data_IF_221966738486
#
_entry.id   IF_221966738486
#
_cell.length_a   1.000
_cell.length_b   1.000
_cell.length_c   1.000
_cell.angle_alpha   90.00
_cell.angle_beta   90.00
_cell.angle_gamma   90.00
#
_symmetry.space_group_name_H-M   'P 1'
#
loop_
_entity.id
_entity.type
_entity.pdbx_description
1 polymer ?
#
# COMPACT_ATOMS: atom_id res chain seq x y z
N UNK A 1 1.19 -7.30 12.82
CA UNK A 1 1.98 -7.22 11.70
C UNK A 1 2.70 -8.56 11.20
N UNK A 2 3.97 -8.47 12.09
CA UNK A 2 4.72 -9.61 11.86
C UNK A 2 4.32 -11.22 12.61
N UNK A 3 3.51 -11.03 13.57
CA UNK A 3 2.91 -12.25 13.94
C UNK A 3 1.71 -12.66 13.01
N UNK A 4 0.71 -11.56 12.37
CA UNK A 4 -0.02 -11.93 10.89
C UNK A 4 0.66 -12.55 9.71
N UNK A 5 1.92 -11.91 9.66
CA UNK A 5 2.31 -12.06 8.25
C UNK A 5 2.94 -13.88 8.29
N UNK A 6 3.37 -14.29 9.99
CA UNK A 6 4.31 -15.76 9.87
C UNK A 6 3.50 -16.87 9.32
N UNK A 7 2.63 -17.08 9.13
CA UNK A 7 1.81 -17.77 8.19
C UNK A 7 2.49 -17.71 6.28
N UNK A 8 2.70 -16.45 6.07
CA UNK A 8 3.12 -16.50 4.66
C UNK A 8 4.85 -15.85 4.48
N UNK A 9 5.06 -16.04 5.74
CA UNK A 9 6.68 -16.13 5.11
C UNK A 9 7.27 -16.35 4.09
N UNK A 10 7.76 -15.79 2.82
CA UNK A 10 8.77 -15.83 1.38
C UNK A 10 7.65 -16.11 0.70
N UNK A 11 6.24 -15.72 0.90
CA UNK A 11 5.19 -15.88 -0.06
C UNK A 11 4.70 -14.37 0.05
N UNK A 12 5.02 -12.83 0.70
CA UNK A 12 4.75 -11.91 0.82
C UNK A 12 6.27 -11.25 0.87
N UNK A 13 5.85 -9.68 -0.23
CA UNK A 13 6.74 -9.30 -0.04
C UNK A 13 6.46 -7.63 1.31
N UNK A 14 7.81 -7.62 2.17
CA UNK A 14 7.29 -6.74 3.11
C UNK A 14 7.78 -5.78 2.78
N UNK A 15 7.25 -4.29 2.76
CA UNK A 15 8.11 -3.30 2.70
C UNK A 15 7.84 -2.07 3.93
N UNK A 16 8.84 -1.44 4.60
CA UNK A 16 9.06 -0.84 6.09
C UNK A 16 9.61 0.33 5.24
N UNK A 17 10.22 1.07 6.44
CA UNK A 17 10.42 2.83 6.32
C UNK A 17 11.25 2.84 7.79
N UNK A 18 11.88 4.17 7.72
CA UNK A 18 13.04 4.51 8.57
C UNK A 18 13.26 5.89 8.19
N UNK A 19 13.50 6.77 9.53
CA UNK A 19 13.86 8.52 9.25
C UNK A 19 13.57 9.10 9.66
N UNK A 20 12.55 8.55 10.83
CA UNK A 20 11.42 9.43 12.01
C UNK A 20 12.58 9.02 13.30
N UNK A 21 12.98 10.07 13.85
CA UNK A 21 13.22 10.05 15.36
C UNK A 21 12.08 10.01 16.27
N UNK A 22 12.18 8.66 17.32
CA UNK A 22 10.98 7.92 17.69
C UNK A 22 11.59 8.25 19.30
N UNK A 23 10.88 8.84 20.41
CA UNK A 23 10.93 8.80 21.58
C UNK A 23 11.05 7.06 22.31
N UNK A 24 12.21 7.36 22.55
CA UNK A 24 12.08 5.69 23.28
C UNK A 24 10.89 5.16 24.25
N UNK A 25 10.57 6.33 24.95
CA UNK A 25 9.85 6.49 26.06
C UNK A 25 8.40 6.57 25.86
N UNK A 26 7.87 7.17 25.11
CA UNK A 26 6.59 7.41 24.52
C UNK A 26 6.51 6.76 23.09
N UNK A 27 7.03 5.95 22.56
CA UNK A 27 7.36 5.44 21.36
C UNK A 27 6.61 6.19 20.02
N UNK A 28 6.47 7.72 20.17
CA UNK A 28 6.08 8.39 18.98
C UNK A 28 6.94 9.04 18.44
N UNK A 29 6.79 9.19 17.20
CA UNK A 29 7.70 10.66 16.54
C UNK A 29 8.16 12.03 17.35
N UNK A 30 9.28 12.28 17.42
CA UNK A 30 9.91 13.50 18.43
C UNK A 30 9.53 14.65 17.35
N UNK A 31 8.84 14.39 16.34
CA UNK A 31 8.68 15.88 15.34
C UNK A 31 9.86 15.97 14.33
N UNK A 32 11.39 15.22 14.79
CA UNK A 32 12.70 15.21 13.82
C UNK A 32 12.90 14.06 13.20
N UNK A 33 13.43 14.22 12.09
CA UNK A 33 14.29 13.09 11.78
C UNK A 33 15.20 12.67 11.87
N UNK A 34 15.85 11.21 11.54
CA UNK A 34 17.32 11.57 11.61
C UNK A 34 18.08 10.38 10.66
N UNK A 35 18.70 10.20 9.59
CA UNK A 35 18.87 9.31 8.46
C UNK A 35 20.28 9.36 8.70
N UNK A 36 21.22 9.09 9.92
CA UNK A 36 22.37 9.33 10.23
C UNK A 36 22.84 7.88 10.05
N UNK A 37 23.47 7.27 8.98
CA UNK A 37 23.95 5.98 8.56
C UNK A 37 24.53 4.90 10.13
N UNK A 38 24.80 5.61 10.94
CA UNK A 38 24.84 4.38 12.18
C UNK A 38 23.05 4.52 12.79
N UNK A 39 22.91 5.58 13.29
CA UNK A 39 20.96 4.97 13.28
C UNK A 39 20.28 4.26 12.40
N UNK A 40 20.89 4.12 11.21
CA UNK A 40 19.82 3.23 10.08
C UNK A 40 20.39 2.16 10.43
N UNK A 41 21.39 1.84 10.76
CA UNK A 41 21.99 0.40 11.15
C UNK A 41 21.25 0.15 12.15
N UNK A 42 20.92 0.73 13.01
CA UNK A 42 20.27 0.03 14.48
C UNK A 42 18.68 0.20 14.55
N UNK A 43 18.39 1.12 13.69
CA UNK A 43 16.66 1.10 13.64
C UNK A 43 16.32 -0.55 12.30
N UNK A 44 17.25 -0.42 11.33
CA UNK A 44 16.91 -1.66 10.30
C UNK A 44 16.65 -3.03 11.29
N UNK A 45 17.70 -3.45 12.73
CA UNK A 45 17.43 -4.32 13.19
C UNK A 45 16.61 -4.55 14.26
N UNK A 46 16.34 -3.45 14.57
CA UNK A 46 14.79 -3.02 15.34
C UNK A 46 13.47 -3.57 14.37
N UNK A 47 13.65 -2.87 13.51
CA UNK A 47 12.10 -3.62 12.43
C UNK A 47 12.62 -5.03 11.69
N UNK A 48 13.72 -5.90 12.21
CA UNK A 48 13.75 -7.12 11.44
C UNK A 48 13.08 -7.83 13.06
N UNK A 49 13.45 -7.21 14.13
CA UNK A 49 12.72 -8.24 15.17
C UNK A 49 11.50 -7.92 15.45
N UNK A 50 11.10 -7.17 15.23
CA UNK A 50 9.33 -6.99 15.30
C UNK A 50 8.48 -7.33 13.96
N UNK A 51 9.04 -7.43 12.97
CA UNK A 51 8.58 -8.25 12.02
C UNK A 51 8.80 -9.58 11.57
N UNK A 52 10.16 -10.43 12.82
CA UNK A 52 9.72 -11.67 12.69
C UNK A 52 10.60 -12.40 11.20
N UNK A 53 11.11 -11.35 10.83
CA UNK A 53 12.16 -11.66 9.16
C UNK A 53 13.88 -11.38 9.52
N UNK A 54 14.41 -12.34 8.00
CA UNK A 54 16.09 -12.39 8.47
C UNK A 54 16.36 -10.87 7.27
N UNK A 55 15.11 -10.29 6.17
CA UNK A 55 15.52 -9.74 5.78
C UNK A 55 14.46 -8.71 5.07
N UNK A 56 14.11 -7.55 4.72
CA UNK A 56 13.15 -6.50 4.56
C UNK A 56 13.16 -6.39 3.30
N UNK A 57 12.16 -6.37 2.50
CA UNK A 57 12.31 -6.80 0.89
C UNK A 57 12.33 -5.39 0.15
N UNK A 58 11.95 -4.10 1.00
CA UNK A 58 11.96 -2.69 0.49
C UNK A 58 11.68 -1.98 1.57
N UNK A 59 13.11 -1.14 1.71
CA UNK A 59 13.55 -0.02 2.96
C UNK A 59 13.24 1.22 2.35
N UNK A 60 12.35 1.82 3.25
CA UNK A 60 12.09 3.28 2.59
C UNK A 60 13.08 4.41 3.78
N UNK A 61 13.53 5.08 2.88
CA UNK A 61 13.84 6.37 3.62
C UNK A 61 12.52 6.92 4.10
N UNK A 62 11.96 7.79 4.85
CA UNK A 62 10.31 8.06 5.20
C UNK A 62 10.12 9.45 4.57
N UNK A 63 11.28 10.02 5.15
CA UNK A 63 11.40 11.65 4.93
C UNK A 63 13.25 11.83 4.34
N UNK A 64 13.13 12.59 3.67
CA UNK A 64 14.57 13.00 3.31
C UNK A 64 15.20 13.98 4.67
N UNK A 65 16.03 13.66 5.49
CA UNK A 65 16.79 14.22 6.09
C UNK A 65 17.68 15.28 5.68
N UNK A 66 17.62 16.67 6.20
CA UNK A 66 18.44 18.08 5.25
C UNK A 66 19.97 18.18 5.90
N UNK A 67 20.05 17.18 7.13
CA UNK A 67 21.27 17.36 8.14
C UNK A 67 22.27 16.31 7.50
N UNK A 68 22.00 15.36 6.60
CA UNK A 68 22.59 14.03 6.43
C UNK A 68 22.59 14.27 4.67
N UNK A 69 23.82 14.14 4.07
CA UNK A 69 24.37 13.98 2.64
C UNK A 69 23.01 12.69 2.14
N UNK A 70 22.74 12.84 1.23
CA UNK A 70 21.83 11.33 0.49
C UNK A 70 23.02 10.53 0.48
N UNK A 71 24.10 10.94 -0.18
CA UNK A 71 24.68 9.97 -0.37
C UNK A 71 25.39 8.97 0.76
N UNK A 72 25.41 9.23 1.90
CA UNK A 72 25.68 8.39 3.06
C UNK A 72 24.51 7.76 3.32
N UNK A 73 22.88 8.36 3.30
CA UNK A 73 22.20 7.41 3.31
C UNK A 73 21.82 6.31 2.68
N UNK A 74 22.45 6.48 1.29
CA UNK A 74 22.34 5.26 0.25
C UNK A 74 23.59 4.63 0.25
N UNK A 75 24.46 4.76 0.81
CA UNK A 75 25.88 4.17 1.30
C UNK A 75 25.69 3.09 2.33
N UNK A 76 24.76 3.89 3.64
CA UNK A 76 24.49 2.73 4.80
C UNK A 76 23.10 1.76 4.05
N UNK A 77 22.01 2.42 3.36
CA UNK A 77 21.53 1.16 2.96
C UNK A 77 21.90 0.45 1.92
N UNK A 78 23.00 0.41 1.10
CA UNK A 78 24.55 -0.47 0.43
C UNK A 78 24.64 -1.31 1.05
N UNK A 79 25.48 -1.14 2.32
CA UNK A 79 25.45 -1.59 3.62
C UNK A 79 24.98 -2.89 3.78
N UNK A 80 23.78 -1.88 4.27
CA UNK A 80 22.73 -3.12 4.81
C UNK A 80 21.78 -4.64 3.60
N UNK A 81 22.09 -3.71 2.28
CA UNK A 81 22.10 -4.84 1.15
C UNK A 81 23.10 -5.53 0.93
N UNK A 82 24.59 -5.74 1.35
CA UNK A 82 25.64 -6.59 1.54
C UNK A 82 25.46 -7.24 2.55
N UNK A 83 24.76 -7.10 3.17
CA UNK A 83 24.95 -7.29 4.94
C UNK A 83 23.75 -8.49 4.53
N UNK A 84 22.71 -8.65 3.41
CA UNK A 84 21.63 -9.15 3.20
C UNK A 84 20.18 -8.64 4.10
N UNK A 85 20.54 -7.59 5.03
CA UNK A 85 19.24 -7.37 5.90
C UNK A 85 17.99 -6.75 5.32
N UNK A 86 18.35 -6.01 3.71
CA UNK A 86 17.37 -5.43 3.13
C UNK A 86 17.87 -5.88 1.69
N UNK A 87 16.83 -5.90 0.83
CA UNK A 87 17.13 -6.41 -0.43
C UNK A 87 17.17 -5.37 -1.27
N UNK A 88 15.93 -4.12 -1.30
CA UNK A 88 15.71 -3.17 -2.05
C UNK A 88 15.83 -1.85 -1.33
N UNK A 89 16.29 -0.50 -1.81
CA UNK A 89 16.58 0.58 -1.82
C UNK A 89 14.84 1.34 -2.11
N UNK A 90 14.19 1.98 -1.17
CA UNK A 90 13.35 3.04 -1.55
C UNK A 90 13.08 4.56 -1.09
N UNK A 91 12.94 5.77 -1.26
CA UNK A 91 12.70 6.72 -0.96
C UNK A 91 11.60 6.97 -0.92
N UNK A 92 11.15 8.41 0.08
CA UNK A 92 9.57 8.90 0.15
C UNK A 92 9.50 10.43 0.51
N UNK A 93 8.81 10.79 -0.38
CA UNK A 93 8.67 12.45 -0.27
C UNK A 93 9.87 13.29 -1.06
N UNK A 94 10.62 12.29 -2.27
CA UNK A 94 12.00 13.24 -2.04
C UNK A 94 12.00 14.09 -3.55
N UNK A 95 12.95 14.95 -3.84
CA UNK A 95 12.93 15.60 -5.13
C UNK A 95 13.51 14.58 -5.90
N UNK A 96 13.66 15.26 -7.38
CA UNK A 96 14.11 14.67 -8.45
C UNK A 96 16.02 14.64 -8.09
N UNK A 97 16.24 15.63 -7.95
CA UNK A 97 17.59 15.96 -8.18
C UNK A 97 18.13 14.96 -6.79
N UNK A 98 17.52 14.36 -5.45
CA UNK A 98 17.52 13.76 -4.41
C UNK A 98 17.91 12.59 -4.74
N UNK A 99 16.73 11.91 -5.78
CA UNK A 99 16.74 10.99 -6.06
C UNK A 99 17.85 10.00 -7.33
N UNK A 100 18.61 11.28 -8.27
CA UNK A 100 19.42 11.01 -9.08
C UNK A 100 20.77 10.89 -7.84
N UNK A 101 20.58 11.39 -7.32
CA UNK A 101 22.37 11.43 -6.24
C UNK A 101 21.88 10.31 -5.26
N UNK A 102 20.55 9.90 -4.98
CA UNK A 102 20.64 9.07 -4.38
C UNK A 102 21.08 7.38 -5.11
N UNK A 103 20.37 7.30 -6.53
CA UNK A 103 20.51 5.94 -7.05
C UNK A 103 21.76 5.90 -7.53
N UNK A 104 22.22 6.99 -8.01
CA UNK A 104 24.03 6.71 -8.55
C UNK A 104 24.85 6.28 -7.25
N UNK A 105 24.76 6.07 -5.94
CA UNK A 105 25.07 5.33 -4.97
C UNK A 105 24.67 3.88 -4.84
N UNK A 106 23.47 4.11 -4.40
CA UNK A 106 22.49 2.84 -4.83
C UNK A 106 21.10 2.53 -5.45
N UNK A 107 21.29 1.75 -6.24
CA UNK A 107 19.89 1.94 -6.93
C UNK A 107 18.73 1.69 -6.33
N UNK A 108 17.76 3.03 -6.74
CA UNK A 108 16.50 2.75 -5.90
C UNK A 108 15.36 1.80 -6.80
N UNK A 109 14.94 1.15 -6.00
CA UNK A 109 13.57 0.74 -6.33
C UNK A 109 12.09 1.06 -6.55
N UNK A 110 12.22 1.95 -5.70
CA UNK A 110 11.35 2.67 -5.26
C UNK A 110 10.74 4.08 -4.78
N UNK A 111 9.98 4.98 -5.62
CA UNK A 111 10.03 5.92 -5.14
C UNK A 111 8.33 6.37 -4.57
N UNK A 112 8.23 6.57 -3.20
CA UNK A 112 6.82 6.51 -2.51
C UNK A 112 6.10 8.23 -2.41
N UNK A 113 5.65 8.92 -3.13
CA UNK A 113 5.31 10.42 -2.89
C UNK A 113 3.35 10.59 -3.47
N UNK A 114 2.90 11.99 -2.49
CA UNK A 114 1.41 11.99 -2.68
C UNK A 114 1.10 12.12 -4.12
N UNK A 115 0.27 11.34 -4.52
CA UNK A 115 -0.53 11.52 -6.06
C UNK A 115 -1.63 11.01 -5.95
N UNK A 116 -2.50 12.20 -6.16
CA UNK A 116 -3.93 12.31 -6.91
C UNK A 116 -4.78 13.26 -8.12
N UNK A 117 -5.72 12.93 -8.32
CA UNK A 117 -6.67 13.83 -9.44
C UNK A 117 -6.22 15.52 -8.50
N UNK A 118 -6.28 15.90 -6.88
CA UNK A 118 -5.89 16.61 -6.67
C UNK A 118 -4.70 17.60 -6.31
N UNK A 119 -3.88 16.58 -6.52
CA UNK A 119 -2.27 16.65 -5.65
C UNK A 119 -1.09 15.96 -7.38
N UNK A 120 -0.88 17.15 -8.14
CA UNK A 120 -0.37 15.76 -8.86
C UNK A 120 1.61 16.47 -9.43
N UNK A 121 1.62 17.16 -7.90
CA UNK A 121 3.21 17.94 -7.85
C UNK A 121 4.38 17.06 -8.55
N UNK A 122 4.13 15.44 -8.17
CA UNK A 122 5.27 14.58 -8.68
C UNK A 122 4.72 14.49 -10.38
N UNK A 123 4.35 15.14 -11.14
CA UNK A 123 4.24 15.22 -12.35
C UNK A 123 5.38 16.35 -12.60
N UNK A 124 5.66 17.58 -12.07
CA UNK A 124 6.50 18.23 -12.08
C UNK A 124 8.06 17.81 -13.10
N UNK A 125 8.56 16.80 -12.02
CA UNK A 125 9.92 16.22 -11.90
C UNK A 125 9.93 15.00 -11.64
N UNK A 126 9.64 14.43 -10.96
CA UNK A 126 9.71 13.43 -10.20
C UNK A 126 8.55 12.06 -10.83
N UNK A 127 8.15 11.88 -11.37
CA UNK A 127 7.69 11.15 -12.24
C UNK A 127 8.80 10.85 -13.67
N UNK A 128 9.36 11.96 -14.23
CA UNK A 128 10.09 11.62 -15.20
C UNK A 128 11.36 11.28 -14.92
N UNK A 129 12.14 11.39 -13.68
CA UNK A 129 13.19 10.65 -13.00
C UNK A 129 13.15 9.66 -12.72
N UNK A 130 11.45 8.87 -12.27
CA UNK A 130 11.81 7.45 -12.20
C UNK A 130 11.39 6.76 -13.18
N UNK A 131 10.97 7.37 -14.50
CA UNK A 131 11.14 6.53 -16.11
C UNK A 131 12.08 6.62 -16.30
N UNK A 132 13.13 7.83 -16.28
CA UNK A 132 14.76 7.78 -16.79
C UNK A 132 15.21 6.99 -16.12
N UNK A 133 14.74 6.50 -14.74
CA UNK A 133 15.72 5.65 -14.10
C UNK A 133 15.45 4.48 -13.90
N UNK A 134 14.38 4.23 -14.13
CA UNK A 134 13.88 3.06 -13.85
C UNK A 134 13.16 2.47 -13.07
N UNK A 135 12.62 3.35 -12.19
CA UNK A 135 12.27 3.49 -10.91
C UNK A 135 10.82 3.34 -10.56
N UNK A 136 10.10 2.33 -10.08
CA UNK A 136 8.58 2.00 -9.61
C UNK A 136 8.18 3.43 -8.96
N UNK A 137 6.98 4.08 -9.08
CA UNK A 137 6.31 5.42 -8.52
C UNK A 137 5.48 4.80 -7.57
N UNK A 138 5.11 4.80 -6.42
CA UNK A 138 4.41 4.39 -5.52
C UNK A 138 3.54 5.23 -5.06
N UNK A 139 2.10 5.92 -5.49
CA UNK A 139 1.07 6.74 -5.26
C UNK A 139 0.60 6.60 -3.30
N UNK A 140 0.94 7.35 -2.69
CA UNK A 140 -0.20 7.41 -1.53
C UNK A 140 -0.53 8.81 -1.79
N UNK A 141 -2.00 8.48 -0.66
CA UNK A 141 -3.03 9.32 -0.54
C UNK A 141 -3.75 9.53 -2.18
N UNK A 142 -3.91 8.30 -2.65
CA UNK A 142 -4.41 8.07 -4.30
C UNK A 142 -5.82 8.73 -4.30
N UNK A 143 -6.97 8.46 -2.90
CA UNK A 143 -8.34 8.57 -3.04
C UNK A 143 -8.28 10.20 -2.20
N UNK A 144 -7.47 10.75 -2.16
CA UNK A 144 -7.26 12.38 -1.51
C UNK A 144 -7.54 12.30 -0.08
N UNK A 145 -7.27 11.47 0.96
CA UNK A 145 -7.69 11.36 2.22
C UNK A 145 -9.27 10.78 2.07
N UNK A 146 -9.86 10.44 1.35
CA UNK A 146 -10.98 10.20 1.57
C UNK A 146 -12.13 10.86 0.66
N UNK A 147 -11.59 11.70 0.06
CA UNK A 147 -12.49 12.99 -0.28
C UNK A 147 -13.01 12.63 -1.85
N UNK A 148 -11.59 11.35 -2.32
CA UNK A 148 -12.11 11.27 -3.60
C UNK A 148 -13.03 9.77 -3.55
N UNK A 149 -13.39 9.37 -2.78
CA UNK A 149 -14.74 8.01 -2.56
C UNK A 149 -16.14 8.48 -3.26
N UNK A 150 -16.40 9.80 -3.26
CA UNK A 150 -17.44 10.39 -3.50
C UNK A 150 -18.62 10.25 -2.70
N UNK A 151 -18.12 9.63 -0.59
CA UNK A 151 -19.22 9.60 0.06
C UNK A 151 -18.72 10.88 1.43
N UNK A 152 -18.06 11.82 0.98
CA UNK A 152 -17.84 13.01 1.75
C UNK A 152 -18.58 14.17 1.28
N UNK A 153 -19.78 14.96 1.82
CA UNK A 153 -20.52 16.07 1.17
C UNK A 153 -20.23 17.30 1.97
N UNK A 154 -20.75 18.73 1.37
CA UNK A 154 -20.20 19.85 2.06
C UNK A 154 -20.21 19.66 3.24
N UNK A 155 -21.25 19.14 3.53
CA UNK A 155 -22.05 19.24 5.57
C UNK A 155 -21.28 17.65 6.10
N UNK A 156 -20.10 17.21 5.96
CA UNK A 156 -19.41 16.25 6.53
C UNK A 156 -18.55 17.17 7.52
N UNK A 157 -18.71 16.58 8.75
CA UNK A 157 -18.33 16.96 9.68
C UNK A 157 -16.66 16.57 9.90
N UNK A 158 -15.25 16.53 10.73
CA UNK A 158 -14.60 15.45 10.89
C UNK A 158 -14.10 16.40 12.15
N UNK A 159 -14.02 15.30 13.49
CA UNK A 159 -13.75 15.68 14.88
C UNK A 159 -11.73 16.14 14.89
N UNK A 160 -11.76 17.41 15.61
CA UNK A 160 -10.64 18.28 15.49
C UNK A 160 -9.85 17.52 16.11
N UNK A 161 -10.06 16.70 17.35
CA UNK A 161 -8.88 16.22 18.12
C UNK A 161 -8.26 14.75 17.51
N UNK A 162 -9.02 14.01 16.66
CA UNK A 162 -8.24 13.20 16.30
C UNK A 162 -8.49 13.07 14.74
N UNK A 163 -9.02 13.46 13.80
CA UNK A 163 -9.10 13.36 12.54
C UNK A 163 -7.97 14.83 11.83
N UNK A 164 -7.10 14.08 11.16
CA UNK A 164 -6.46 15.01 10.18
C UNK A 164 -7.15 15.83 9.20
N UNK A 165 -8.16 15.21 8.60
CA UNK A 165 -8.45 15.96 7.75
C UNK A 165 -9.57 17.42 8.37
N UNK A 166 -9.62 17.62 9.62
CA UNK A 166 -9.97 19.14 10.35
C UNK A 166 -8.49 19.76 10.44
N UNK A 167 -7.72 19.31 10.25
CA UNK A 167 -6.59 20.29 10.22
C UNK A 167 -5.60 20.54 8.86
N UNK A 168 -6.03 19.77 7.72
CA UNK A 168 -5.51 19.91 6.26
C UNK A 168 -5.72 20.87 5.99
N UNK A 169 -5.11 21.87 5.84
CA UNK A 169 -5.50 23.13 4.33
C UNK A 169 -6.24 22.71 3.08
N UNK A 170 -7.24 23.30 3.16
CA UNK A 170 -8.27 23.06 2.11
C UNK A 170 -9.28 21.89 2.19
N UNK A 171 -9.08 21.25 3.53
CA UNK A 171 -10.09 20.19 3.91
C UNK A 171 -11.95 20.77 3.37
N UNK A 172 -11.84 22.40 3.91
CA UNK A 172 -13.37 22.74 3.54
C UNK A 172 -13.52 23.15 1.96
N UNK A 173 -12.27 23.75 1.27
CA UNK A 173 -12.71 23.85 0.39
C UNK A 173 -13.21 22.06 -0.85
N UNK A 174 -12.56 21.46 -0.42
CA UNK A 174 -12.60 19.99 -0.66
C UNK A 174 -13.76 19.41 -0.70
N UNK A 175 -15.06 19.89 0.62
CA UNK A 175 -15.80 19.31 0.82
C UNK A 175 -16.61 20.23 -0.16
N UNK A 176 -16.44 21.62 -0.42
CA UNK A 176 -17.38 22.16 -1.37
C UNK A 176 -17.12 22.39 -3.00
N UNK A 177 -16.34 21.54 -3.39
CA UNK A 177 -15.89 21.74 -4.60
C UNK A 177 -16.34 20.19 -4.78
N UNK A 178 -17.44 20.36 -5.54
CA UNK A 178 -18.72 19.37 -6.21
C UNK A 178 -17.74 18.55 -7.43
N UNK A 179 -17.27 17.37 -7.01
CA UNK A 179 -16.92 16.53 -7.63
C UNK A 179 -18.29 16.41 -8.83
N UNK A 180 -18.74 16.57 -10.00
CA UNK A 180 -19.58 16.43 -10.60
C UNK A 180 -20.12 14.89 -10.20
N UNK A 181 -21.75 14.56 -9.79
CA UNK A 181 -22.54 13.54 -9.26
C UNK A 181 -21.76 12.32 -9.90
N UNK A 182 -21.40 11.10 -8.97
CA UNK A 182 -20.48 10.03 -9.33
C UNK A 182 -20.87 9.35 -11.35
N UNK A 183 -22.04 9.74 -11.58
CA UNK A 183 -22.46 9.84 -13.24
C UNK A 183 -21.72 10.12 -14.24
N UNK A 184 -20.66 11.21 -13.45
CA UNK A 184 -20.54 11.72 -14.91
C UNK A 184 -18.76 10.96 -15.04
N UNK A 185 -18.35 10.84 -14.03
CA UNK A 185 -17.02 10.51 -13.96
C UNK A 185 -17.67 8.35 -13.93
N UNK A 186 -18.61 8.36 -14.47
CA UNK A 186 -18.52 6.36 -14.62
C UNK A 186 -18.81 6.73 -15.74
N UNK A 187 -18.50 7.69 -16.70
CA UNK A 187 -18.61 8.30 -18.23
C UNK A 187 -17.23 8.58 -18.50
N UNK A 188 -16.13 8.87 -18.19
CA UNK A 188 -14.69 8.97 -18.42
C UNK A 188 -14.23 8.18 -17.46
N UNK A 189 -14.53 6.68 -17.28
CA UNK A 189 -13.73 6.00 -16.70
C UNK A 189 -13.29 5.07 -17.63
N UNK A 190 -13.02 5.22 -18.94
CA UNK A 190 -13.13 4.06 -19.97
C UNK A 190 -11.37 4.80 -20.62
N UNK A 191 -10.87 6.73 -19.96
CA UNK A 191 -9.90 6.83 -20.41
C UNK A 191 -8.89 7.59 -19.95
N UNK A 192 -8.86 7.83 -18.81
CA UNK A 192 -7.71 8.12 -17.73
C UNK A 192 -6.89 6.67 -17.69
N UNK A 193 -5.65 7.19 -18.94
CA UNK A 193 -4.37 6.92 -18.67
C UNK A 193 -3.54 6.74 -17.45
N UNK A 194 -3.46 5.98 -16.51
CA UNK A 194 -2.30 5.87 -15.37
C UNK A 194 -1.04 5.78 -16.40
N UNK A 195 0.17 6.67 -15.73
CA UNK A 195 1.13 6.21 -16.23
C UNK A 195 1.55 4.92 -17.25
N UNK A 196 1.81 4.79 -17.88
CA UNK A 196 2.05 3.07 -18.25
C UNK A 196 3.05 2.53 -16.77
N UNK A 197 3.00 1.75 -15.75
CA UNK A 197 3.87 0.93 -15.13
C UNK A 197 5.03 0.88 -15.96
N UNK A 198 6.15 1.61 -15.78
CA UNK A 198 7.41 1.12 -16.17
C UNK A 198 8.13 -0.31 -16.05
N UNK A 199 8.66 -0.97 -16.79
CA UNK A 199 9.30 -2.54 -16.43
C UNK A 199 10.08 -2.03 -15.46
N UNK A 200 9.35 -2.73 -14.39
CA UNK A 200 10.60 -2.76 -13.43
C UNK A 200 11.07 -4.07 -13.54
N UNK A 201 12.40 -4.75 -12.72
CA UNK A 201 12.93 -5.90 -13.22
C UNK A 201 11.94 -6.65 -11.79
N UNK A 202 11.24 -6.51 -11.28
CA UNK A 202 10.45 -7.16 -9.76
C UNK A 202 10.10 -8.45 -10.96
N UNK A 203 10.09 -9.43 -10.31
CA UNK A 203 9.40 -10.92 -10.10
C UNK A 203 8.19 -10.13 -9.26
N UNK A 204 6.95 -10.07 -10.12
CA UNK A 204 6.07 -9.36 -9.43
C UNK A 204 5.29 -8.31 -9.98
N UNK A 205 5.49 -7.88 -11.23
CA UNK A 205 4.95 -6.59 -11.80
C UNK A 205 3.17 -6.83 -12.32
N UNK A 206 2.59 -5.81 -12.06
CA UNK A 206 0.77 -6.50 -12.45
C UNK A 206 1.27 -6.22 -13.81
N UNK A 207 1.34 -7.34 -14.06
CA UNK A 207 1.03 -7.75 -15.48
C UNK A 207 -0.70 -7.53 -16.10
N UNK A 208 -1.15 -6.98 -16.99
CA UNK A 208 -2.45 -7.15 -17.76
C UNK A 208 -1.96 -8.30 -18.87
N UNK A 209 -2.16 -9.64 -18.70
CA UNK A 209 -2.68 -10.50 -19.91
C UNK A 209 -2.75 -9.79 -21.27
N UNK A 210 -1.43 -9.78 -22.30
CA UNK A 210 -1.81 -9.23 -23.66
C UNK A 210 -3.09 -9.92 -24.26
N UNK A 211 -4.61 -9.18 -24.23
CA UNK A 211 -5.30 -9.68 -25.06
C UNK A 211 -4.97 -9.90 -26.44
N UNK A 212 -5.15 -10.43 -27.49
CA UNK A 212 -4.42 -10.68 -28.57
C UNK A 212 -4.86 -9.28 -29.48
N UNK A 213 -3.99 -8.63 -30.02
CA UNK A 213 -4.19 -7.73 -31.25
C UNK A 213 -4.22 -8.06 -31.85
N UNK A 214 -6.12 -7.00 -32.68
CA UNK A 214 -5.95 -7.12 -33.98
C UNK A 214 -6.59 -5.73 -34.05
N UNK A 215 -6.03 -4.91 -35.20
CA UNK A 215 -5.73 -3.98 -35.61
C UNK A 215 -7.56 -3.51 -35.99
N UNK A 216 -7.56 -1.86 -36.70
CA UNK A 216 -9.39 -1.77 -37.06
C UNK A 216 -10.06 -2.35 -37.92
N UNK A 217 -11.01 -2.69 -38.39
CA UNK A 217 -11.87 -2.85 -39.40
C UNK A 217 -12.86 -1.74 -39.31
N UNK A 218 -13.44 -0.69 -40.02
CA UNK A 218 -14.80 -0.03 -40.23
C UNK A 218 -16.24 -1.51 -39.98
N UNK A 219 -16.20 -0.77 -38.97
CA UNK A 219 -17.95 -1.70 -39.17
C UNK A 219 -19.09 -0.83 -38.04
N UNK A 220 -19.90 -0.33 -38.62
CA UNK A 220 -20.98 0.30 -39.06
C UNK A 220 -21.51 0.00 -37.57
N UNK A 221 -22.27 1.38 -37.22
CA UNK A 221 -23.38 1.10 -35.45
C UNK A 221 -24.83 -0.26 -36.78
N UNK A 222 -24.70 -1.22 -35.27
CA UNK A 222 -25.73 -1.04 -34.92
C UNK A 222 -26.08 -1.71 -33.18
N UNK A 223 -27.77 -1.18 -33.12
CA UNK A 223 -28.24 -1.00 -31.85
C UNK A 223 -27.77 -2.72 -31.03
N UNK A 224 -27.12 -2.34 -29.88
CA UNK A 224 -27.53 -3.84 -28.94
C UNK A 224 -28.78 -3.71 -27.98
N UNK A 225 -29.36 -4.32 -28.89
CA UNK A 225 -30.87 -4.30 -27.71
C UNK A 225 -31.08 -5.18 -26.48
N UNK A 226 -31.76 -4.42 -25.65
CA UNK A 226 -31.29 -5.10 -24.28
C UNK A 226 -32.11 -6.67 -24.20
N UNK A 227 -31.50 -7.39 -24.18
CA UNK A 227 -32.37 -8.89 -23.50
C UNK A 227 -31.97 -9.22 -22.20
N UNK A 228 -33.31 -8.33 -21.54
CA UNK A 228 -33.29 -9.01 -20.05
C UNK A 228 -33.78 -10.52 -19.90
N UNK A 229 -33.16 -11.18 -19.60
CA UNK A 229 -33.48 -12.69 -18.56
C UNK A 229 -33.04 -13.11 -17.48
N UNK A 230 -33.91 -12.66 -16.16
CA UNK A 230 -33.93 -12.77 -14.73
C UNK A 230 -33.61 -14.75 -14.44
N UNK A 231 -32.33 -14.68 -13.27
CA UNK A 231 -32.65 -16.11 -13.21
C UNK A 231 -33.57 -16.33 -12.72
N UNK A 232 -33.66 -17.94 -12.12
CA UNK A 232 -35.27 -18.52 -11.83
C UNK A 232 -34.67 -18.52 -10.04
N UNK A 233 -35.91 -17.59 -9.39
CA UNK A 233 -36.68 -17.70 -8.33
C UNK A 233 -36.38 -19.22 -7.16
N UNK A 234 -35.73 -19.46 -6.41
CA UNK A 234 -35.77 -19.97 -5.23
C UNK A 234 -34.52 -20.35 -4.87
N UNK A 235 -34.19 -19.44 -3.66
CA UNK A 235 -33.84 -19.45 -2.42
C UNK A 235 -33.40 -18.77 -1.62
N UNK A 236 -33.87 -19.45 -0.01
CA UNK A 236 -34.60 -18.65 1.10
C UNK A 236 -33.10 -18.31 1.51
N UNK A 237 -33.50 -16.50 2.15
CA UNK A 237 -32.51 -15.69 2.44
C UNK A 237 -31.65 -16.79 4.02
N UNK A 238 -30.77 -16.93 4.28
CA UNK A 238 -29.72 -16.72 5.20
C UNK A 238 -29.30 -15.58 6.07
N UNK A 239 -30.10 -15.83 7.17
CA UNK A 239 -29.83 -14.82 8.13
C UNK A 239 -28.97 -14.86 9.20
N UNK A 240 -28.01 -14.58 9.07
CA UNK A 240 -27.00 -14.55 10.28
C UNK A 240 -27.27 -13.31 11.33
N UNK A 241 -28.03 -14.09 11.99
CA UNK A 241 -27.64 -13.46 13.76
C UNK A 241 -28.22 -14.31 14.76
N UNK A 242 -27.59 -14.57 15.43
CA UNK A 242 -28.10 -14.28 16.95
C UNK A 242 -28.19 -16.03 17.17
N UNK A 243 -27.42 -17.35 17.90
CA UNK A 243 -27.87 -17.70 18.81
C UNK A 243 -26.81 -18.85 19.58
N UNK A 244 -26.54 -18.08 21.20
CA UNK A 244 -25.55 -19.56 21.59
C UNK A 244 -27.14 -20.37 22.24
N UNK A 245 -26.35 -21.88 22.11
CA UNK A 245 -26.64 -22.78 22.81
C UNK A 245 -26.51 -23.88 22.81
N UNK A 246 -25.37 -25.11 22.85
CA UNK A 246 -25.28 -26.55 22.17
C UNK A 246 -26.37 -27.61 22.40
N UNK A 247 -26.92 -28.17 21.63
CA UNK A 247 -28.10 -29.31 22.06
C UNK A 247 -27.50 -30.66 23.07
N UNK A 248 -28.69 -31.45 23.73
CA UNK A 248 -28.26 -31.86 24.66
C UNK A 248 -28.14 -33.62 23.95
N UNK A 249 -27.73 -34.69 24.72
CA UNK A 249 -26.97 -35.79 23.86
C UNK A 249 -28.07 -36.51 23.86
N UNK A 250 -28.09 -37.36 22.83
CA UNK A 250 -28.31 -39.27 22.88
C UNK A 250 -27.18 -39.81 23.09
N UNK A 251 -27.25 -40.77 24.34
CA UNK A 251 -26.50 -42.17 25.50
C UNK A 251 -26.76 -43.53 24.03
N UNK A 252 -25.51 -44.08 23.48
CA UNK A 252 -25.51 -45.66 23.25
C UNK A 252 -24.52 -46.24 24.23
N UNK A 253 -24.59 -46.63 25.13
CA UNK A 253 -23.61 -47.37 26.19
C UNK A 253 -23.32 -48.53 25.30
N UNK A 254 -21.85 -49.24 25.33
CA UNK A 254 -21.56 -50.64 25.29
C UNK A 254 -20.09 -50.63 26.20
N UNK A 255 -20.47 -51.70 27.11
CA UNK A 255 -20.14 -51.51 28.43
C UNK A 255 -18.42 -52.15 28.24
N UNK A 256 -17.88 -51.87 29.55
CA UNK A 256 -16.44 -51.90 30.08
C UNK A 256 -16.53 -53.57 30.89
N UNK A 257 -15.08 -53.98 30.58
CA UNK A 257 -14.82 -55.06 31.77
C UNK A 257 -13.28 -55.02 31.85
N UNK A 258 -13.01 -54.60 32.96
CA UNK A 258 -11.98 -54.72 33.83
C UNK A 258 -11.02 -56.06 33.91
N UNK A 259 -9.60 -54.65 33.95
CA UNK A 259 -8.51 -55.17 34.88
C UNK A 259 -7.33 -56.37 34.68
N UNK A 260 -6.20 -56.58 35.12
CA UNK A 260 -4.96 -55.93 35.26
C UNK A 260 -3.59 -56.58 35.29
N UNK A 261 -2.50 -56.19 35.59
CA UNK A 261 -1.14 -56.31 35.48
C UNK A 261 -0.31 -57.28 34.75
N UNK A 262 1.08 -56.75 34.73
CA UNK A 262 2.56 -57.06 35.15
C UNK A 262 3.28 -57.45 34.21
N UNK A 263 4.43 -57.04 34.20
CA UNK A 263 5.69 -57.49 33.40
C UNK A 263 6.49 -55.86 33.43
#
# INVERSE_FOLDING_TARGET
MGEALAPYKGQVVIATKFGWDIDPAERKPSGRVSSRPEVIKEVVDGSLRRLGVDAIDLYYQHRVDPDVPIEDVAGAVKELIEAGKVKHFGMSEASAGTIRRAHAVQPLSAVQSEYSLWWRRPEEEVLAACEELGIGFVPYSPLGKGFLTGTITADTSFDAGNDIRSTIPGSRRMRSSTMPPSSSCSRTSHNARVPRPVRSPWPGSWHRSPGSSRSPERASCTAWRKTSVPPPSNCPPRNWAKSRTPPPGSRCRADATTTPRNG
#
